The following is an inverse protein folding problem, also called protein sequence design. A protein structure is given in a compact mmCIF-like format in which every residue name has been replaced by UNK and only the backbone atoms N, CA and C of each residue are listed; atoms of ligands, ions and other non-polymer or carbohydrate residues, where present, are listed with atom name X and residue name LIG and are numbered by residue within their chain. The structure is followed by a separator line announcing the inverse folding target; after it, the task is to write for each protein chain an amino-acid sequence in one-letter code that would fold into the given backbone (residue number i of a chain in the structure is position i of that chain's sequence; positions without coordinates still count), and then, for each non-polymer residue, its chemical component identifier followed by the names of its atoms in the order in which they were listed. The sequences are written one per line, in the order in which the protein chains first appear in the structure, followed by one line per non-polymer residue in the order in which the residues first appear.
data_IF_890981651159
#
_entry.id   IF_890981651159
#
_cell.length_a   1.000
_cell.length_b   1.000
_cell.length_c   1.000
_cell.angle_alpha   90.00
_cell.angle_beta   90.00
_cell.angle_gamma   90.00
#
_symmetry.space_group_name_H-M   'P 1'
#
loop_
_entity.id
_entity.type
_entity.pdbx_description
1 polymer ?
#
# COMPACT_ATOMS: atom_id res chain seq x y z
N UNK A 1 4.97 -18.88 -7.69
CA UNK A 1 6.55 -19.75 -7.31
C UNK A 1 6.23 -21.25 -6.45
N UNK A 2 7.64 -22.14 -6.45
CA UNK A 2 7.15 -23.26 -5.93
C UNK A 2 7.53 -22.98 -4.41
N UNK A 3 8.02 -24.06 -4.15
CA UNK A 3 8.69 -24.37 -1.93
C UNK A 3 10.36 -23.96 -2.02
N UNK A 4 10.77 -24.16 -3.49
CA UNK A 4 12.15 -24.09 -3.89
C UNK A 4 12.53 -23.13 -3.70
N UNK A 5 11.63 -22.20 -4.74
CA UNK A 5 12.42 -20.79 -5.04
C UNK A 5 11.78 -19.75 -4.05
N UNK A 6 10.81 -20.13 -3.24
CA UNK A 6 10.70 -19.74 -1.65
C UNK A 6 11.92 -19.77 -0.64
N UNK A 7 12.29 -20.92 -1.23
CA UNK A 7 13.53 -21.07 0.33
C UNK A 7 14.77 -20.27 -0.38
N UNK A 8 15.52 -20.13 -1.79
CA UNK A 8 16.02 -19.59 -2.07
C UNK A 8 16.29 -18.12 -2.20
N UNK A 9 14.99 -17.74 -2.52
CA UNK A 9 14.91 -16.43 -2.16
C UNK A 9 15.11 -15.93 -0.40
N UNK A 10 14.28 -16.81 0.68
CA UNK A 10 14.74 -16.36 1.84
C UNK A 10 15.96 -16.14 2.21
N UNK A 11 16.73 -17.28 1.84
CA UNK A 11 18.37 -17.57 2.33
C UNK A 11 18.65 -16.30 1.64
N UNK A 12 18.82 -16.27 0.52
CA UNK A 12 19.18 -14.97 -0.34
C UNK A 12 19.14 -13.47 0.77
N UNK A 13 17.64 -13.24 1.01
CA UNK A 13 17.33 -11.98 1.58
C UNK A 13 18.06 -12.24 3.12
N UNK A 14 18.18 -13.52 3.53
CA UNK A 14 18.73 -13.37 4.93
C UNK A 14 19.99 -13.32 5.72
N UNK A 15 20.97 -13.44 3.78
CA UNK A 15 22.32 -13.29 4.19
C UNK A 15 22.64 -12.07 3.75
N UNK A 16 21.43 -10.90 3.27
CA UNK A 16 21.87 -9.99 2.73
C UNK A 16 21.41 -8.88 3.04
N UNK A 17 21.04 -9.27 4.52
CA UNK A 17 20.68 -7.96 5.73
C UNK A 17 21.73 -6.81 6.04
N UNK A 18 20.92 -5.46 6.03
CA UNK A 18 19.85 -5.26 6.40
C UNK A 18 19.29 -4.57 4.94
N UNK A 19 18.11 -4.52 5.13
CA UNK A 19 17.32 -3.87 3.87
C UNK A 19 16.74 -2.90 3.52
N UNK A 20 16.39 -2.24 2.47
CA UNK A 20 15.98 -0.76 2.43
C UNK A 20 14.53 -1.41 1.71
N UNK A 21 13.24 -1.27 2.25
CA UNK A 21 11.97 -1.97 1.66
C UNK A 21 11.33 -0.64 1.28
N UNK A 22 10.92 -1.33 -0.57
CA UNK A 22 9.77 -0.15 -1.03
C UNK A 22 8.49 -1.01 -1.09
N UNK A 23 7.17 0.07 -0.97
CA UNK A 23 5.95 -0.18 -0.68
C UNK A 23 5.49 0.35 -1.41
N UNK A 24 4.05 -0.51 -2.10
CA UNK A 24 3.04 0.48 -2.43
C UNK A 24 1.63 -0.19 -2.10
N UNK A 25 0.45 -0.27 -3.12
CA UNK A 25 -0.97 -0.81 -2.64
C UNK A 25 -1.16 -1.59 -2.24
N UNK A 26 -0.59 -2.67 -2.66
CA UNK A 26 -0.30 -4.30 -2.87
C UNK A 26 -0.20 -4.67 -1.18
N UNK A 27 0.50 -4.10 -0.54
CA UNK A 27 0.49 -4.37 0.88
C UNK A 27 -0.43 -4.17 1.75
N UNK A 28 -1.44 -2.90 1.50
CA UNK A 28 -2.60 -2.62 2.03
C UNK A 28 -3.83 -3.08 1.85
N UNK A 29 -3.95 -4.18 1.04
CA UNK A 29 -5.18 -4.90 0.23
C UNK A 29 -5.70 -6.19 1.86
N UNK A 30 -5.09 -6.40 2.29
CA UNK A 30 -5.72 -6.97 3.38
C UNK A 30 -5.70 -6.58 4.52
N UNK A 31 -5.71 -4.94 4.57
CA UNK A 31 -6.09 -4.26 5.74
C UNK A 31 -7.50 -3.61 5.32
N UNK A 32 -8.25 -4.13 3.76
CA UNK A 32 -9.27 -3.61 3.49
C UNK A 32 -9.39 -2.53 2.80
N UNK A 33 -7.96 -1.95 1.93
CA UNK A 33 -7.75 -0.97 1.18
C UNK A 33 -7.63 -1.35 -0.39
N UNK A 34 -8.57 -1.03 -0.71
CA UNK A 34 -8.42 -2.00 -2.41
C UNK A 34 -7.20 -0.83 -3.08
N UNK A 35 -6.73 -1.80 -3.80
CA UNK A 35 -5.61 -1.21 -4.67
C UNK A 35 -6.17 -0.60 -5.85
N UNK A 36 -5.17 -0.37 -6.95
CA UNK A 36 -5.77 0.27 -7.85
C UNK A 36 -6.41 -0.66 -8.88
N UNK A 37 -5.43 -1.27 -9.16
CA UNK A 37 -5.74 -2.44 -10.64
C UNK A 37 -6.48 -3.90 -10.24
N UNK A 38 -6.80 -4.26 -8.87
CA UNK A 38 -6.91 -5.98 -9.00
C UNK A 38 -8.03 -5.92 -9.50
N UNK A 39 -8.26 -7.05 -10.33
CA UNK A 39 -10.02 -7.37 -11.08
C UNK A 39 -11.11 -7.22 -9.89
N UNK A 40 -12.41 -6.71 -10.15
CA UNK A 40 -13.18 -7.01 -9.54
C UNK A 40 -12.93 -6.01 -7.82
N UNK A 41 -11.92 -5.70 -7.51
CA UNK A 41 -11.78 -4.64 -6.22
C UNK A 41 -11.28 -3.70 -6.39
N UNK A 42 -10.35 -3.47 -7.61
CA UNK A 42 -9.64 -2.42 -7.64
C UNK A 42 -10.35 -1.09 -7.77
N UNK A 43 -10.09 0.21 -7.36
CA UNK A 43 -10.50 1.36 -7.42
C UNK A 43 -10.82 1.78 -9.05
N UNK A 44 -9.92 1.26 -9.85
CA UNK A 44 -10.03 1.47 -11.35
C UNK A 44 -11.89 1.30 -12.18
N UNK A 45 -12.38 0.27 -11.56
CA UNK A 45 -13.62 -0.36 -12.14
C UNK A 45 -14.80 0.64 -11.43
N UNK A 46 -14.35 1.43 -10.91
CA UNK A 46 -15.42 2.79 -9.97
C UNK A 46 -15.19 4.39 -10.82
N UNK A 47 -14.28 4.38 -10.95
CA UNK A 47 -13.61 5.95 -10.98
C UNK A 47 -12.49 5.60 -11.71
N UNK A 48 -11.72 6.53 -12.29
CA UNK A 48 -10.65 7.04 -12.70
C UNK A 48 -9.82 7.79 -11.85
N UNK A 49 -8.93 7.30 -10.57
CA UNK A 49 -8.34 7.73 -9.23
C UNK A 49 -7.42 8.68 -9.79
N UNK A 50 -6.47 8.39 -11.04
CA UNK A 50 -5.81 9.45 -11.40
C UNK A 50 -6.44 10.99 -11.98
N UNK A 51 -7.81 10.48 -11.87
CA UNK A 51 -8.42 12.25 -12.27
C UNK A 51 -9.13 12.27 -11.45
N UNK A 52 -10.12 11.82 -10.52
CA UNK A 52 -10.69 12.00 -9.31
C UNK A 52 -10.00 12.77 -8.20
N UNK A 53 -8.52 12.45 -8.42
CA UNK A 53 -7.53 12.71 -6.86
C UNK A 53 -6.88 13.90 -7.86
N UNK A 54 -6.80 13.91 -8.59
CA UNK A 54 -5.79 14.85 -9.34
C UNK A 54 -6.50 16.28 -9.00
N UNK A 55 -4.96 17.16 -8.70
CA UNK A 55 -5.10 18.57 -8.46
C UNK A 55 -6.25 19.50 -9.63
N UNK A 56 -6.39 19.38 -10.27
CA UNK A 56 -7.47 19.98 -11.39
C UNK A 56 -8.56 19.21 -10.90
N UNK A 57 -9.09 17.88 -10.41
CA UNK A 57 -10.51 18.29 -9.75
C UNK A 57 -10.05 18.90 -8.43
N UNK A 58 -9.67 18.63 -7.52
CA UNK A 58 -8.91 19.24 -6.45
C UNK A 58 -9.71 21.00 -6.20
N UNK A 59 -9.27 21.81 -7.73
CA UNK A 59 -9.30 23.01 -7.76
C UNK A 59 -10.51 23.80 -8.45
N UNK A 60 -10.75 22.82 -9.84
CA UNK A 60 -11.40 23.74 -10.71
C UNK A 60 -12.85 22.47 -10.62
N UNK A 61 -13.18 21.56 -9.83
CA UNK A 61 -14.11 20.34 -9.97
C UNK A 61 -14.54 20.09 -8.35
N UNK A 62 -14.42 20.96 -7.15
CA UNK A 62 -13.98 21.20 -5.94
C UNK A 62 -15.36 20.11 -5.23
N UNK A 63 -17.07 20.66 -5.66
CA UNK A 63 -18.25 19.72 -5.27
C UNK A 63 -17.81 18.10 -5.75
N UNK A 64 -16.77 17.88 -6.91
CA UNK A 64 -16.85 16.58 -7.23
C UNK A 64 -15.61 15.90 -6.57
N UNK A 65 -14.42 16.31 -6.03
CA UNK A 65 -13.55 16.18 -5.18
C UNK A 65 -13.90 15.81 -3.70
N UNK A 66 -14.67 16.24 -3.11
CA UNK A 66 -15.51 16.44 -2.03
C UNK A 66 -16.76 15.03 -1.79
N UNK A 67 -17.14 15.01 -2.78
CA UNK A 67 -18.08 14.18 -2.96
C UNK A 67 -17.94 12.45 -2.98
N UNK A 68 -16.75 12.38 -3.97
CA UNK A 68 -16.26 11.33 -4.30
C UNK A 68 -14.85 11.01 -3.66
N UNK A 69 -13.61 12.13 -4.60
CA UNK A 69 -12.59 11.55 -4.36
C UNK A 69 -12.43 11.84 -2.68
N UNK A 70 -12.55 12.51 -1.86
CA UNK A 70 -12.40 12.93 -0.12
C UNK A 70 -13.15 11.32 0.48
N UNK A 71 -14.14 11.02 0.14
CA UNK A 71 -14.65 10.00 0.33
C UNK A 71 -14.06 8.71 -0.01
N UNK A 72 -13.13 8.51 -1.00
CA UNK A 72 -11.85 7.42 -0.93
C UNK A 72 -10.90 7.62 0.11
N UNK A 73 -10.30 8.89 -0.09
CA UNK A 73 -9.28 8.95 0.87
C UNK A 73 -9.73 8.39 2.43
N UNK A 74 -11.23 8.89 2.99
CA UNK A 74 -11.50 8.67 4.15
C UNK A 74 -12.17 7.54 4.26
N UNK A 75 -12.53 6.56 3.69
CA UNK A 75 -12.42 4.77 3.10
C UNK A 75 -11.35 4.24 4.24
N UNK A 76 -10.05 4.94 4.01
CA UNK A 76 -8.99 4.19 4.34
C UNK A 76 -8.78 4.42 6.04
N UNK A 77 -9.56 5.29 6.68
CA UNK A 77 -9.58 5.89 8.14
C UNK A 77 -9.42 4.92 9.52
N UNK A 78 -9.95 3.64 9.09
CA UNK A 78 -10.79 3.12 10.45
C UNK A 78 -9.53 1.24 9.91
N UNK A 79 -8.90 1.21 8.65
CA UNK A 79 -7.95 0.30 8.39
C UNK A 79 -6.72 0.51 9.33
N UNK A 80 -6.16 -0.91 9.71
CA UNK A 80 -5.42 -1.20 10.91
C UNK A 80 -4.18 -2.21 9.99
N UNK A 81 -2.75 -2.02 10.48
CA UNK A 81 -2.26 -2.73 10.27
C UNK A 81 -2.04 -4.20 9.84
N UNK A 82 -1.88 -4.64 8.73
CA UNK A 82 -2.26 -6.53 8.60
C UNK A 82 -0.49 -6.84 9.39
N UNK A 83 -0.89 -8.43 9.02
CA UNK A 83 0.37 -8.97 9.12
C UNK A 83 2.21 -8.53 8.56
N UNK A 84 1.76 -8.27 7.28
CA UNK A 84 2.69 -7.53 6.62
C UNK A 84 3.45 -6.53 7.01
N UNK A 85 2.91 -5.78 7.80
CA UNK A 85 3.19 -4.21 8.25
C UNK A 85 3.99 -4.94 9.67
N UNK A 86 2.71 -5.74 10.57
CA UNK A 86 3.71 -6.20 11.57
C UNK A 86 4.90 -6.47 11.58
N UNK A 87 4.91 -7.76 10.36
CA UNK A 87 6.15 -8.19 10.51
C UNK A 87 7.83 -7.35 9.90
N UNK A 88 7.40 -6.01 9.05
CA UNK A 88 8.51 -5.55 8.94
C UNK A 88 8.46 -4.69 10.17
N UNK A 89 7.47 -4.08 11.16
CA UNK A 89 8.05 -3.27 12.06
C UNK A 89 9.11 -4.15 13.08
N UNK A 90 8.54 -5.55 13.42
CA UNK A 90 9.66 -6.77 13.78
C UNK A 90 11.01 -6.62 13.35
N UNK A 91 10.96 -6.60 12.00
CA UNK A 91 12.03 -7.19 11.13
C UNK A 91 13.54 -5.33 11.18
N UNK A 92 12.31 -4.50 11.43
CA UNK A 92 13.26 -3.21 11.59
C UNK A 92 13.63 -3.04 13.42
N UNK A 93 12.93 -3.68 14.25
CA UNK A 93 13.45 -3.65 15.59
C UNK A 93 14.53 -4.34 15.47
N UNK A 94 14.54 -5.33 14.67
CA UNK A 94 15.48 -6.40 15.03
C UNK A 94 17.06 -6.00 14.15
N UNK A 95 17.05 -4.91 13.25
CA UNK A 95 17.72 -4.11 12.34
C UNK A 95 17.93 -5.24 10.96
N UNK A 96 16.62 -5.98 10.62
CA UNK A 96 17.04 -6.59 9.36
C UNK A 96 16.55 -5.48 8.39
N UNK A 97 15.55 -4.49 8.47
CA UNK A 97 15.46 -3.72 7.41
C UNK A 97 15.70 -2.17 8.24
N UNK A 98 16.17 -1.15 7.39
CA UNK A 98 16.88 0.16 8.21
C UNK A 98 15.76 1.09 7.16
N UNK A 99 14.95 0.71 6.44
CA UNK A 99 13.33 1.88 6.49
C UNK A 99 13.04 1.51 5.71
N UNK A 100 11.69 1.96 5.35
CA UNK A 100 10.51 1.77 4.51
C UNK A 100 10.59 2.94 3.75
N UNK A 101 10.03 2.89 1.89
CA UNK A 101 9.56 3.84 1.37
C UNK A 101 8.84 3.34 0.44
N UNK A 102 7.64 4.25 1.01
CA UNK A 102 5.80 3.80 0.47
C UNK A 102 5.79 5.24 -0.63
N UNK A 103 4.37 4.33 -1.81
CA UNK A 103 4.20 5.39 -2.52
C UNK A 103 2.66 5.59 -1.77
N UNK A 104 2.13 4.41 -0.58
CA UNK A 104 0.95 4.88 0.17
C UNK A 104 0.47 5.83 0.95
N UNK A 105 -0.37 6.68 1.15
CA UNK A 105 -1.13 7.03 2.22
C UNK A 105 -1.62 7.40 2.85
N UNK A 106 -1.97 5.75 3.17
CA UNK A 106 -2.56 5.26 3.99
C UNK A 106 -2.16 4.88 5.89
N UNK A 107 -0.71 5.45 6.31
CA UNK A 107 -0.20 6.00 7.18
C UNK A 107 -0.25 4.42 8.16
N UNK A 108 -0.47 2.94 7.26
CA UNK A 108 -0.26 2.00 8.15
C UNK A 108 1.03 1.30 8.16
N UNK A 109 2.17 2.09 7.75
CA UNK A 109 3.62 1.91 8.57
C UNK A 109 3.89 2.07 9.58
#
# INVERSE_FOLDING_TARGET
MNEQEIQEVARFLFEHKPWLVLTGAGISTESGIPDFRTPSTGLWEKYDPMEILSREVLFSRTEVFYRIGFQILMSFQNAQPNQAHLTLTEWEKRGWVTGIVTQNIDSLH
#
